data_IF_090971123937
#
_entry.id   IF_090971123937
#
_cell.length_a   1.000
_cell.length_b   1.000
_cell.length_c   1.000
_cell.angle_alpha   90.00
_cell.angle_beta   90.00
_cell.angle_gamma   90.00
#
_symmetry.space_group_name_H-M   'P 1'
#
loop_
_entity.id
_entity.type
_entity.pdbx_description
1 polymer ?
#
# COMPACT_ATOMS: atom_id res chain seq x y z
N UNK A 1 44.09 11.33 -5.39
CA UNK A 1 42.87 11.23 -5.51
C UNK A 1 42.30 10.40 -6.95
N UNK A 2 41.87 9.35 -6.59
CA UNK A 2 40.61 9.19 -8.00
C UNK A 2 39.59 8.64 -6.74
N UNK A 3 38.50 9.68 -6.50
CA UNK A 3 36.91 9.40 -6.91
C UNK A 3 36.40 8.25 -6.35
N UNK A 4 35.98 8.18 -5.16
CA UNK A 4 34.55 7.17 -4.41
C UNK A 4 33.31 8.05 -5.46
N UNK A 5 32.53 7.28 -6.07
CA UNK A 5 31.14 7.42 -6.30
C UNK A 5 30.16 6.46 -6.82
N UNK A 6 30.47 5.28 -6.52
CA UNK A 6 29.65 3.68 -6.46
C UNK A 6 29.32 3.57 -5.22
N UNK A 7 28.53 4.21 -4.34
CA UNK A 7 27.86 4.11 -3.34
C UNK A 7 26.58 4.58 -3.28
N UNK A 8 25.47 4.40 -4.31
CA UNK A 8 24.38 5.20 -3.98
C UNK A 8 23.30 4.76 -4.67
N UNK A 9 23.19 3.16 -5.16
CA UNK A 9 22.21 2.94 -5.77
C UNK A 9 22.11 1.28 -5.18
N UNK A 10 20.86 0.95 -4.72
CA UNK A 10 20.25 -0.37 -4.08
C UNK A 10 20.09 -1.01 -5.72
N UNK A 11 20.21 -2.03 -6.01
CA UNK A 11 19.81 -2.98 -7.04
C UNK A 11 18.68 -3.28 -7.84
N UNK A 12 17.80 -2.82 -8.41
CA UNK A 12 16.51 -3.13 -8.14
C UNK A 12 16.58 -4.62 -9.20
N UNK A 13 15.90 -5.45 -7.68
CA UNK A 13 15.56 -7.15 -7.48
C UNK A 13 15.03 -7.79 -8.55
N UNK A 14 14.16 -6.94 -9.57
CA UNK A 14 13.41 -7.68 -10.31
C UNK A 14 13.17 -6.44 -11.86
N UNK A 15 13.71 -6.99 -13.01
CA UNK A 15 13.66 -6.30 -14.26
C UNK A 15 11.99 -5.89 -14.46
N UNK A 16 11.01 -6.71 -14.01
CA UNK A 16 9.61 -5.89 -14.05
C UNK A 16 9.24 -5.16 -13.21
N UNK A 17 10.21 -4.49 -12.13
CA UNK A 17 9.44 -3.74 -11.05
C UNK A 17 9.65 -2.09 -12.11
N UNK A 18 10.78 -2.16 -12.67
CA UNK A 18 11.26 -0.83 -13.35
C UNK A 18 10.02 0.20 -13.98
N UNK A 19 9.26 -0.81 -14.14
CA UNK A 19 8.02 -0.46 -15.28
C UNK A 19 6.51 -0.16 -15.29
N UNK A 20 6.28 -0.57 -14.14
CA UNK A 20 5.05 -0.54 -13.71
C UNK A 20 4.25 1.01 -13.26
N UNK A 21 3.65 1.22 -14.39
CA UNK A 21 2.72 2.61 -14.37
C UNK A 21 1.34 2.27 -14.19
N UNK A 22 0.77 3.34 -12.80
CA UNK A 22 -0.56 3.47 -12.78
C UNK A 22 -1.41 3.75 -13.37
N UNK A 23 -2.35 3.41 -13.37
CA UNK A 23 -3.58 3.50 -14.16
C UNK A 23 -3.90 4.47 -14.22
N UNK A 24 -5.11 5.03 -15.77
CA UNK A 24 -4.57 6.31 -15.58
C UNK A 24 -5.76 6.92 -14.74
N UNK A 25 -5.85 8.48 -14.61
CA UNK A 25 -6.73 9.24 -14.03
C UNK A 25 -8.14 9.07 -14.36
N UNK A 26 -8.58 8.50 -15.61
CA UNK A 26 -9.50 8.09 -16.51
C UNK A 26 -9.90 7.57 -15.98
N UNK A 27 -9.11 5.77 -16.48
CA UNK A 27 -9.88 4.54 -16.14
C UNK A 27 -10.34 4.65 -14.31
N UNK A 28 -9.02 5.10 -14.06
CA UNK A 28 -9.34 5.12 -12.44
C UNK A 28 -10.73 5.96 -11.73
N UNK A 29 -11.18 6.93 -12.35
CA UNK A 29 -12.40 7.40 -12.26
C UNK A 29 -13.23 6.68 -12.38
N UNK A 30 -13.75 6.00 -13.90
CA UNK A 30 -14.38 4.99 -14.57
C UNK A 30 -14.40 3.19 -13.65
N UNK A 31 -13.36 2.95 -12.88
CA UNK A 31 -13.52 2.20 -12.05
C UNK A 31 -14.14 2.59 -10.25
N UNK A 32 -13.60 3.33 -10.35
CA UNK A 32 -14.36 4.48 -9.20
C UNK A 32 -15.77 4.33 -8.91
N UNK A 33 -16.24 5.12 -10.35
CA UNK A 33 -17.57 5.11 -10.40
C UNK A 33 -18.67 3.75 -10.43
N UNK A 34 -17.95 2.70 -11.11
CA UNK A 34 -18.64 1.57 -11.07
C UNK A 34 -18.30 0.88 -9.64
N UNK A 35 -17.42 1.03 -8.19
CA UNK A 35 -17.86 0.74 -7.44
C UNK A 35 -18.39 1.47 -6.12
N UNK A 36 -18.88 2.76 -6.43
CA UNK A 36 -20.09 3.76 -5.36
C UNK A 36 -20.76 3.31 -6.20
N UNK A 37 -21.65 2.50 -7.19
CA UNK A 37 -22.53 2.78 -7.68
C UNK A 37 -23.01 1.41 -7.34
N UNK A 38 -22.56 0.71 -6.65
CA UNK A 38 -23.05 -0.62 -5.67
C UNK A 38 -23.35 -0.25 -4.85
N UNK A 39 -24.15 0.60 -4.50
CA UNK A 39 -24.12 1.37 -3.00
C UNK A 39 -24.05 -0.16 -1.87
N UNK A 40 -24.82 -1.31 -1.97
CA UNK A 40 -25.05 -2.11 -0.94
C UNK A 40 -24.57 -3.77 -1.44
N UNK A 41 -23.89 -3.87 -2.86
CA UNK A 41 -23.90 -4.99 -2.55
C UNK A 41 -22.06 -5.16 -2.91
N UNK A 42 -21.44 -5.53 -1.31
CA UNK A 42 -19.93 -5.57 -0.78
C UNK A 42 -19.45 -6.42 -1.90
N UNK A 43 -19.78 -7.66 -1.82
CA UNK A 43 -19.21 -8.32 -2.81
C UNK A 43 -18.99 -8.56 -3.88
N UNK A 44 -19.73 -7.62 -4.79
CA UNK A 44 -19.61 -6.94 -6.19
C UNK A 44 -18.85 -5.80 -6.56
N UNK A 45 -18.60 -4.43 -5.72
CA UNK A 45 -17.58 -3.94 -5.05
C UNK A 45 -16.31 -4.54 -5.21
N UNK A 46 -15.95 -5.57 -4.59
CA UNK A 46 -14.91 -6.65 -4.61
C UNK A 46 -14.41 -7.61 -6.13
N UNK A 47 -15.70 -7.54 -6.11
CA UNK A 47 -15.19 -8.69 -7.65
C UNK A 47 -15.02 -7.49 -8.50
N UNK A 48 -15.40 -6.16 -8.87
CA UNK A 48 -15.18 -5.39 -9.64
C UNK A 48 -13.66 -4.78 -9.39
N UNK A 49 -13.37 -4.57 -8.26
CA UNK A 49 -11.69 -4.43 -7.86
C UNK A 49 -11.13 -5.75 -8.21
N UNK A 50 -11.21 -7.07 -7.90
CA UNK A 50 -10.52 -8.44 -8.43
C UNK A 50 -10.56 -8.07 -9.85
N UNK A 51 -11.65 -7.46 -10.63
CA UNK A 51 -11.15 -7.95 -12.30
C UNK A 51 -10.42 -6.34 -12.28
N UNK A 52 -10.41 -5.38 -12.24
CA UNK A 52 -9.86 -4.49 -12.09
C UNK A 52 -8.17 -4.22 -13.00
N UNK A 53 -7.80 -4.21 -14.08
CA UNK A 53 -6.43 -4.25 -14.89
C UNK A 53 -6.15 -3.21 -14.15
N UNK A 54 -4.40 -3.34 -14.49
CA UNK A 54 -3.04 -2.18 -14.29
C UNK A 54 -2.69 -2.18 -12.69
N UNK A 55 -1.58 -1.24 -12.33
CA UNK A 55 -1.71 -1.15 -11.51
C UNK A 55 -1.94 0.28 -10.78
N UNK A 56 -1.92 0.18 -8.93
CA UNK A 56 -2.48 1.14 -8.18
C UNK A 56 -1.41 2.10 -7.63
N UNK A 57 -1.15 3.50 -7.77
CA UNK A 57 -0.34 3.90 -7.13
C UNK A 57 -1.07 3.93 -5.51
N UNK A 58 0.01 4.58 -4.80
CA UNK A 58 -0.74 4.67 -3.15
C UNK A 58 -1.63 5.47 -2.96
N UNK A 59 -2.19 6.46 -3.51
CA UNK A 59 -3.01 7.76 -3.62
C UNK A 59 -4.29 6.56 -4.11
N UNK A 60 -4.21 5.96 -5.48
CA UNK A 60 -5.26 5.48 -5.70
C UNK A 60 -5.84 3.93 -5.33
N UNK A 61 -4.80 3.64 -4.69
CA UNK A 61 -5.24 2.32 -3.08
C UNK A 61 -5.86 3.01 -2.44
N UNK A 62 -5.14 4.05 -1.40
CA UNK A 62 -5.93 4.44 -0.63
C UNK A 62 -7.13 5.34 -1.12
N UNK A 63 -8.09 5.74 -1.84
CA UNK A 63 -9.05 6.31 -2.30
C UNK A 63 -10.02 4.86 -2.44
N UNK A 64 -9.61 3.87 -2.84
CA UNK A 64 -10.33 2.38 -3.24
C UNK A 64 -10.65 2.15 -1.79
N UNK A 65 -9.63 1.79 -1.15
CA UNK A 65 -9.68 1.47 0.49
C UNK A 65 -11.06 2.03 1.18
N UNK A 66 -10.72 3.43 0.90
CA UNK A 66 -11.51 4.66 1.84
C UNK A 66 -13.38 4.32 1.15
N UNK A 67 -13.67 3.70 -0.54
CA UNK A 67 -14.66 3.53 -0.52
C UNK A 67 -15.48 2.05 0.28
N UNK A 68 -14.69 1.35 0.74
CA UNK A 68 -15.21 0.29 1.52
C UNK A 68 -15.93 0.66 2.71
N UNK A 69 -16.75 0.57 3.15
CA UNK A 69 -17.07 0.78 4.78
C UNK A 69 -16.88 0.16 5.67
N UNK A 70 -16.90 -0.95 5.56
CA UNK A 70 -16.65 -1.82 6.50
C UNK A 70 -15.41 -2.19 6.97
N UNK A 71 -14.98 -2.24 7.90
CA UNK A 71 -13.52 -2.92 8.24
C UNK A 71 -13.06 -4.33 7.37
N UNK A 72 -13.74 -5.71 7.60
CA UNK A 72 -13.19 -6.75 7.23
C UNK A 72 -13.23 -6.70 5.43
N UNK A 73 -13.80 -5.41 4.69
CA UNK A 73 -14.16 -5.23 3.16
C UNK A 73 -13.00 -4.01 2.95
N UNK A 74 -12.50 -3.15 3.44
CA UNK A 74 -11.32 -2.73 3.09
C UNK A 74 -9.82 -3.74 3.36
N UNK A 75 -10.15 -4.50 4.52
CA UNK A 75 -8.60 -5.63 4.52
C UNK A 75 -8.75 -6.27 3.33
N UNK A 76 -9.93 -7.06 2.94
CA UNK A 76 -9.95 -7.35 1.51
C UNK A 76 -9.78 -6.78 0.39
N UNK A 77 -10.24 -5.55 0.00
CA UNK A 77 -9.46 -4.82 -0.55
C UNK A 77 -8.08 -4.55 -0.72
N UNK A 78 -7.31 -4.14 0.88
CA UNK A 78 -5.92 -4.45 0.59
C UNK A 78 -5.36 -5.55 0.06
N UNK A 79 -5.96 -6.82 0.30
CA UNK A 79 -4.97 -8.30 -0.33
C UNK A 79 -5.59 -8.23 -1.78
N UNK A 80 -6.38 -7.50 -2.14
CA UNK A 80 -6.78 -7.28 -3.58
C UNK A 80 -5.50 -6.76 -3.95
N UNK A 81 -5.24 -5.59 -3.90
CA UNK A 81 -4.59 -4.92 -4.24
C UNK A 81 -3.24 -4.91 -4.28
N UNK A 82 -2.85 -5.72 -3.04
CA UNK A 82 -1.24 -5.97 -2.24
C UNK A 82 -0.27 -6.43 -4.29
N UNK A 83 -0.64 -7.34 -5.04
CA UNK A 83 -0.37 -7.73 -6.01
C UNK A 83 -0.34 -6.96 -7.48
N UNK A 84 -1.21 -5.54 -6.90
CA UNK A 84 -1.10 -4.44 -7.97
C UNK A 84 -0.65 -3.23 -7.92
N UNK A 85 0.35 -2.84 -6.55
CA UNK A 85 0.20 -2.30 -5.90
C UNK A 85 1.87 -1.52 -6.91
N UNK A 86 2.06 -0.66 -7.36
CA UNK A 86 3.32 -0.16 -7.45
C UNK A 86 3.93 0.36 -6.37
N UNK A 87 5.84 0.16 -6.55
CA UNK A 87 6.49 0.95 -5.34
C UNK A 87 6.41 2.63 -4.90
N UNK A 88 6.07 2.27 -3.39
CA UNK A 88 5.86 3.81 -2.78
C UNK A 88 6.61 3.63 -1.83
N UNK A 89 6.65 5.03 -1.08
CA UNK A 89 7.36 5.22 -0.28
C UNK A 89 6.59 4.77 1.07
N UNK A 90 7.26 4.97 2.04
CA UNK A 90 6.39 4.54 3.91
C UNK A 90 5.54 6.04 4.08
N UNK A 91 5.76 6.96 3.69
CA UNK A 91 4.87 7.99 3.52
C UNK A 91 3.68 7.74 2.69
N UNK A 92 3.46 7.11 1.55
CA UNK A 92 2.55 6.99 0.70
C UNK A 92 2.27 6.14 1.18
N UNK A 93 2.57 5.13 1.93
CA UNK A 93 1.90 3.86 2.28
C UNK A 93 0.90 4.21 3.56
N UNK A 94 1.70 5.26 4.35
CA UNK A 94 0.67 5.65 5.47
C UNK A 94 -0.46 5.84 4.89
N UNK A 95 -0.77 6.62 3.96
CA UNK A 95 -2.09 6.60 2.99
C UNK A 95 -3.02 6.19 3.07
N UNK A 96 -2.12 4.77 2.22
CA UNK A 96 -3.19 3.27 2.85
C UNK A 96 -3.73 3.03 4.00
N UNK A 97 -3.21 3.39 4.63
CA UNK A 97 -3.33 2.54 6.84
C UNK A 97 -4.07 3.70 7.04
N UNK A 98 -4.08 5.02 6.52
CA UNK A 98 -4.96 5.91 7.00
C UNK A 98 -6.50 5.61 7.05
N UNK A 99 -6.55 4.88 5.48
CA UNK A 99 -8.15 4.44 4.90
C UNK A 99 -8.45 3.32 6.30
N UNK A 100 -7.60 2.48 7.39
CA UNK A 100 -7.92 1.66 8.04
C UNK A 100 -8.07 1.95 9.35
N UNK A 101 -9.44 2.25 10.13
CA UNK A 101 -9.33 2.88 11.27
C UNK A 101 -9.14 2.07 12.16
N UNK A 102 -9.25 0.41 12.27
CA UNK A 102 -9.58 0.09 13.14
C UNK A 102 -7.45 -0.50 13.34
N UNK A 103 -6.77 -0.47 14.45
CA UNK A 103 -5.25 -0.42 14.49
C UNK A 103 -4.78 -2.08 14.27
N UNK A 104 -5.65 -2.71 14.70
CA UNK A 104 -5.36 -4.29 14.40
C UNK A 104 -5.30 -4.78 13.28
N UNK A 105 -6.37 -4.23 12.51
CA UNK A 105 -6.49 -4.28 11.07
C UNK A 105 -5.52 -3.71 10.52
N UNK A 106 -5.16 -2.47 10.63
CA UNK A 106 -3.99 -1.47 9.94
C UNK A 106 -2.23 -2.27 10.18
N UNK A 107 -2.60 -3.25 11.40
CA UNK A 107 -0.86 -4.26 11.51
C UNK A 107 -1.66 -5.48 10.09
N UNK A 108 -2.46 -5.70 10.13
CA UNK A 108 -2.72 -6.63 8.91
C UNK A 108 -2.63 -5.90 7.81
N UNK A 109 -3.24 -4.95 7.22
CA UNK A 109 -2.92 -3.96 6.22
C UNK A 109 -1.82 -3.73 5.50
N UNK A 110 -0.83 -3.20 6.84
CA UNK A 110 0.67 -2.91 7.06
C UNK A 110 1.48 -4.75 6.39
N UNK A 111 1.19 -5.95 6.82
CA UNK A 111 1.58 -7.02 6.36
C UNK A 111 1.44 -7.27 4.73
N UNK A 112 0.45 -7.00 4.08
CA UNK A 112 -0.31 -6.70 2.78
C UNK A 112 0.89 -5.98 2.19
N UNK A 113 0.91 -4.70 2.38
CA UNK A 113 1.37 -3.50 1.65
C UNK A 113 2.68 -3.77 1.78
N UNK A 114 3.46 -4.05 2.44
CA UNK A 114 4.71 -3.55 2.85
C UNK A 114 6.01 -4.35 1.85
N UNK A 115 5.65 -5.09 0.87
CA UNK A 115 6.26 -5.41 0.22
C UNK A 115 6.51 -4.28 -1.10
N UNK A 116 5.45 -3.66 -1.31
CA UNK A 116 6.16 -2.16 -2.13
C UNK A 116 6.52 -1.18 -1.82
N UNK A 117 6.66 -1.25 -0.53
CA UNK A 117 7.37 -0.02 0.22
C UNK A 117 8.98 -0.07 0.23
N UNK A 118 9.64 1.34 -0.41
CA UNK A 118 10.91 0.86 -0.97
C UNK A 118 12.08 2.03 0.12
N UNK A 119 11.96 2.49 1.11
CA UNK A 119 12.24 3.36 1.98
C UNK A 119 12.21 2.82 3.54
N UNK A 120 11.97 1.40 3.64
CA UNK A 120 11.29 0.61 4.83
C UNK A 120 12.77 0.33 5.80
N UNK A 121 13.91 0.93 5.12
CA UNK A 121 15.05 0.97 5.74
C UNK A 121 15.37 2.10 6.34
N UNK A 122 14.60 3.09 6.14
CA UNK A 122 15.20 4.35 6.59
C UNK A 122 14.27 4.77 8.06
N UNK A 123 14.79 5.62 8.52
CA UNK A 123 14.49 6.16 9.79
C UNK A 123 13.10 6.82 9.91
N UNK A 124 13.60 7.87 8.80
CA UNK A 124 12.23 8.65 8.63
C UNK A 124 11.39 8.12 8.07
N UNK A 125 11.21 6.80 7.24
CA UNK A 125 10.30 5.60 6.55
C UNK A 125 9.54 5.21 7.57
N UNK A 126 10.39 4.93 8.73
CA UNK A 126 9.61 4.20 9.70
C UNK A 126 8.67 4.95 10.41
N UNK A 127 9.23 6.19 10.60
CA UNK A 127 8.44 6.81 11.42
C UNK A 127 7.19 7.49 10.88
N UNK A 128 7.11 7.25 9.57
CA UNK A 128 5.92 7.56 9.26
C UNK A 128 4.59 6.65 9.49
N UNK A 129 5.35 4.88 9.31
CA UNK A 129 4.75 4.17 9.49
C UNK A 129 4.00 3.88 11.14
N UNK A 130 5.24 4.13 11.70
CA UNK A 130 5.23 3.89 13.40
C UNK A 130 4.22 5.12 13.98
N UNK A 131 4.16 6.50 13.35
CA UNK A 131 3.21 7.45 13.96
C UNK A 131 1.84 6.69 13.15
N UNK A 132 1.44 6.27 12.35
CA UNK A 132 0.00 6.10 11.74
C UNK A 132 -0.50 5.29 13.03
N UNK A 133 -0.20 4.49 13.94
CA UNK A 133 -0.62 4.05 14.98
C UNK A 133 -0.88 4.66 16.49
N UNK A 134 -2.02 4.89 17.42
CA UNK A 134 -2.01 5.18 18.15
C UNK A 134 -1.42 4.53 19.44
N UNK A 135 -1.66 3.46 19.38
CA UNK A 135 -0.82 2.91 20.67
C UNK A 135 0.64 2.21 20.26
N UNK A 136 1.25 2.02 21.50
CA UNK A 136 2.96 1.49 21.66
C UNK A 136 3.05 0.39 21.32
N UNK A 137 2.33 -0.79 21.65
CA UNK A 137 2.02 -1.94 21.61
C UNK A 137 2.18 -2.37 19.85
N UNK A 138 0.86 -1.60 18.93
CA UNK A 138 0.86 -1.31 17.61
C UNK A 138 2.45 -1.33 16.98
N UNK A 139 2.49 0.34 17.53
CA UNK A 139 3.85 0.61 16.85
C UNK A 139 5.16 -0.21 17.22
N UNK A 140 5.50 -1.04 17.96
CA UNK A 140 6.20 -1.97 18.25
C UNK A 140 5.87 -3.17 17.14
N UNK A 141 5.04 -3.54 16.84
CA UNK A 141 4.82 -4.12 15.84
C UNK A 141 4.67 -4.24 14.97
N UNK A 142 4.61 -3.15 14.41
CA UNK A 142 4.81 -2.25 12.71
C UNK A 142 5.71 -2.52 12.47
N UNK A 143 7.01 -1.66 13.62
CA UNK A 143 8.11 -1.58 13.37
C UNK A 143 9.02 -3.19 12.75
N UNK A 144 8.83 -4.18 14.19
CA UNK A 144 9.22 -5.49 13.43
C UNK A 144 8.58 -5.75 12.38
N UNK A 145 7.18 -5.88 11.44
CA UNK A 145 6.74 -6.03 10.42
C UNK A 145 7.64 -4.79 9.35
N UNK A 146 7.74 -4.01 9.34
CA UNK A 146 8.75 -3.43 8.13
C UNK A 146 10.53 -3.71 8.80
N UNK A 147 10.69 -4.38 9.51
CA UNK A 147 11.99 -4.57 9.66
C UNK A 147 12.29 -5.91 8.76
N UNK A 148 11.28 -6.75 8.90
CA UNK A 148 10.74 -8.02 8.30
C UNK A 148 11.01 -8.24 6.26
N UNK A 149 10.92 -6.82 6.00
CA UNK A 149 11.85 -6.45 4.43
C UNK A 149 12.71 -6.14 4.78
N UNK A 150 13.58 -5.92 4.88
CA UNK A 150 14.94 -5.57 5.19
C UNK A 150 15.82 -6.82 5.02
N UNK A 151 15.38 -8.50 6.11
CA UNK A 151 16.04 -9.25 6.46
C UNK A 151 15.99 -10.15 5.07
N UNK A 152 16.13 -10.01 3.92
CA UNK A 152 15.95 -10.66 2.26
C UNK A 152 17.08 -10.49 1.50
#
# INVERSE_FOLDING_TARGET
MPIDWIAKNPRPNNPNEANQVSMSDADFSNLMSLIIHNRDNYEEKLEILLQAKGFFSAEQASQLVATFARPKDKIKAVMILEPKLISMTCQQASHILAAVLIPEDKLEALEYIKRAINDANTQEGQDYIVNSFTFEDHKRIAAKILKSVVAK
#
